data_IF_215630115797
#
_entry.id   IF_215630115797
#
_cell.length_a   1.000
_cell.length_b   1.000
_cell.length_c   1.000
_cell.angle_alpha   90.00
_cell.angle_beta   90.00
_cell.angle_gamma   90.00
#
_symmetry.space_group_name_H-M   'P 1'
#
loop_
_entity.id
_entity.type
_entity.pdbx_description
1 polymer ?
#
# COMPACT_ATOMS: atom_id res chain seq x y z
N UNK A 1 21.43 8.71 -6.26
CA UNK A 1 20.04 9.54 -6.62
C UNK A 1 19.32 8.01 -6.32
N UNK A 2 18.36 8.56 -5.79
CA UNK A 2 16.84 7.62 -4.65
C UNK A 2 15.66 7.89 -5.48
N UNK A 3 15.39 7.23 -6.72
CA UNK A 3 14.44 7.56 -7.17
C UNK A 3 12.47 7.66 -6.15
N UNK A 4 11.85 8.05 -6.04
CA UNK A 4 10.41 8.30 -5.08
C UNK A 4 9.94 7.44 -5.51
N UNK A 5 9.58 7.32 -7.13
CA UNK A 5 8.74 6.35 -8.07
C UNK A 5 9.05 5.09 -8.02
N UNK A 6 8.50 4.51 -8.53
CA UNK A 6 8.65 2.74 -9.38
C UNK A 6 7.18 2.55 -10.40
N UNK A 7 7.54 1.99 -11.70
CA UNK A 7 6.51 1.61 -12.14
C UNK A 7 6.32 0.32 -11.94
N UNK A 8 5.31 -0.06 -11.81
CA UNK A 8 4.59 -1.52 -11.80
C UNK A 8 5.34 -2.85 -12.52
N UNK A 9 5.79 -2.12 -13.65
CA UNK A 9 6.86 -3.21 -14.70
C UNK A 9 8.16 -3.42 -13.86
N UNK A 10 8.60 -2.39 -12.77
CA UNK A 10 10.02 -2.61 -12.57
C UNK A 10 10.12 -3.51 -11.73
N UNK A 11 8.77 -4.23 -11.34
CA UNK A 11 8.89 -5.20 -10.20
C UNK A 11 8.65 -7.06 -10.52
N UNK A 12 8.69 -6.74 -12.06
CA UNK A 12 8.66 -8.10 -12.81
C UNK A 12 9.57 -9.26 -11.99
N UNK A 13 9.27 -10.12 -11.53
CA UNK A 13 10.01 -11.28 -11.11
C UNK A 13 10.84 -10.72 -9.85
N UNK A 14 10.68 -9.71 -9.48
CA UNK A 14 11.41 -9.39 -7.89
C UNK A 14 10.60 -10.47 -6.50
N UNK A 15 11.36 -10.80 -5.90
CA UNK A 15 11.04 -11.24 -4.42
C UNK A 15 10.19 -10.76 -3.38
N UNK A 16 8.47 -11.11 -3.39
CA UNK A 16 7.26 -10.63 -2.84
C UNK A 16 7.15 -11.12 -1.07
N UNK A 17 6.99 -10.59 -0.38
CA UNK A 17 6.20 -10.61 1.00
C UNK A 17 5.03 -10.38 0.63
N UNK A 18 4.25 -11.58 0.53
CA UNK A 18 2.43 -11.87 -0.10
C UNK A 18 2.06 -11.44 1.22
N UNK A 19 0.53 -11.21 0.99
CA UNK A 19 -0.27 -11.73 1.79
C UNK A 19 -0.86 -13.06 1.73
N UNK A 20 -1.06 -13.29 3.61
CA UNK A 20 -2.01 -15.12 3.07
C UNK A 20 -3.07 -14.85 2.80
N UNK A 21 -3.97 -16.27 2.38
CA UNK A 21 -5.31 -16.26 1.79
C UNK A 21 -6.01 -15.37 2.84
N UNK A 22 -6.28 -15.23 3.97
CA UNK A 22 -7.32 -14.89 5.17
C UNK A 22 -7.21 -13.24 4.80
N UNK A 23 -6.17 -12.58 4.50
CA UNK A 23 -6.06 -11.39 4.38
C UNK A 23 -7.10 -10.49 3.11
N UNK A 24 -7.40 -9.49 3.01
CA UNK A 24 -8.62 -9.17 1.96
C UNK A 24 -7.43 -8.65 1.06
N UNK A 25 -6.62 -8.40 0.99
CA UNK A 25 -5.54 -7.48 -0.03
C UNK A 25 -5.16 -8.84 -0.72
N UNK A 26 -4.95 -10.07 0.05
CA UNK A 26 -4.19 -10.89 -1.52
C UNK A 26 -4.84 -11.17 -2.29
N UNK A 27 -6.36 -11.69 -2.66
CA UNK A 27 -6.55 -11.93 -4.04
C UNK A 27 -7.29 -10.67 -4.82
N UNK A 28 -6.90 -9.32 -4.03
CA UNK A 28 -7.03 -8.00 -4.72
C UNK A 28 -5.29 -7.86 -5.70
N UNK A 29 -4.28 -7.98 -4.73
CA UNK A 29 -3.21 -8.11 -5.25
C UNK A 29 -2.99 -9.06 -6.27
N UNK A 30 -3.10 -10.12 -6.16
CA UNK A 30 -3.14 -11.27 -7.39
C UNK A 30 -4.24 -10.94 -8.63
N UNK A 31 -5.21 -10.25 -8.77
CA UNK A 31 -5.70 -9.77 -9.68
C UNK A 31 -5.35 -8.56 -10.59
N UNK A 32 -5.08 -8.00 -9.29
CA UNK A 32 -3.95 -6.64 -10.32
C UNK A 32 -3.00 -6.71 -10.46
N UNK A 33 -1.80 -7.68 -10.26
CA UNK A 33 -0.80 -7.75 -10.85
C UNK A 33 -1.23 -9.04 -12.09
N UNK A 34 -1.91 -9.86 -11.86
CA UNK A 34 -2.66 -10.32 -13.30
C UNK A 34 -2.83 -9.64 -14.59
N UNK A 35 -3.87 -8.72 -14.09
CA UNK A 35 -4.77 -7.57 -14.96
C UNK A 35 -3.23 -7.34 -15.67
N UNK A 36 -2.28 -6.83 -15.16
CA UNK A 36 -1.36 -6.10 -15.51
C UNK A 36 0.02 -6.79 -16.39
N UNK A 37 -0.26 -8.45 -15.97
CA UNK A 37 0.95 -9.38 -16.55
C UNK A 37 1.91 -9.12 -15.74
N UNK A 38 2.39 -9.21 -14.72
CA UNK A 38 3.35 -9.20 -14.04
C UNK A 38 3.14 -10.38 -12.98
N UNK A 39 4.68 -10.85 -13.06
CA UNK A 39 4.92 -11.95 -12.04
C UNK A 39 6.05 -11.88 -11.31
N UNK A 40 5.43 -11.65 -10.27
CA UNK A 40 6.51 -11.62 -8.33
C UNK A 40 6.32 -12.99 -8.17
N UNK A 41 7.39 -13.03 -7.24
CA UNK A 41 7.55 -14.64 -6.36
C UNK A 41 7.50 -14.67 -4.87
N UNK A 42 6.22 -14.94 -5.03
CA UNK A 42 6.26 -15.13 -3.53
C UNK A 42 6.84 -15.73 -2.76
N UNK A 43 7.64 -15.58 -1.68
CA UNK A 43 8.98 -15.99 -0.79
C UNK A 43 8.69 -15.84 0.46
N UNK A 44 7.43 -14.77 1.05
CA UNK A 44 6.73 -14.99 2.44
C UNK A 44 5.55 -14.93 2.33
N UNK A 45 4.73 -15.64 3.27
CA UNK A 45 3.47 -14.55 3.52
C UNK A 45 2.73 -14.06 4.56
N UNK A 46 2.03 -13.07 5.16
CA UNK A 46 0.99 -12.62 6.29
C UNK A 46 -0.14 -12.66 6.33
N UNK A 47 -0.99 -12.64 7.46
CA UNK A 47 -2.32 -12.23 7.45
C UNK A 47 -2.13 -11.42 8.04
N UNK A 48 -1.31 -10.51 8.44
CA UNK A 48 -1.06 -8.97 9.07
C UNK A 48 -0.38 -8.23 8.41
N UNK A 49 -1.39 -6.97 7.85
CA UNK A 49 -1.42 -6.04 6.85
C UNK A 49 0.13 -4.79 7.18
N UNK A 50 0.10 -4.64 8.15
CA UNK A 50 1.51 -3.78 9.12
C UNK A 50 2.49 -4.71 8.77
N UNK A 51 2.11 -5.72 9.01
CA UNK A 51 3.63 -6.97 9.14
C UNK A 51 4.49 -7.05 7.62
N UNK A 52 3.92 -7.02 6.21
CA UNK A 52 4.70 -6.58 5.13
C UNK A 52 5.44 -6.27 4.77
N UNK A 53 5.31 -4.82 5.10
CA UNK A 53 6.07 -3.33 5.03
C UNK A 53 7.18 -4.01 6.14
N UNK A 54 7.26 -4.55 7.19
CA UNK A 54 8.45 -4.95 8.45
C UNK A 54 9.35 -5.80 7.61
N UNK A 55 8.58 -7.03 7.55
CA UNK A 55 9.27 -7.92 6.40
C UNK A 55 10.18 -7.92 5.17
N UNK A 56 9.49 -6.61 4.27
CA UNK A 56 10.26 -6.58 3.27
C UNK A 56 11.44 -5.56 3.78
N UNK A 57 10.89 -4.23 4.87
CA UNK A 57 12.47 -3.86 5.57
C UNK A 57 13.55 -4.35 6.11
N UNK A 58 13.03 -5.83 6.52
CA UNK A 58 13.93 -6.79 6.74
C UNK A 58 14.59 -7.63 5.99
N UNK A 59 14.19 -7.37 4.48
CA UNK A 59 15.17 -7.42 3.56
C UNK A 59 14.88 -9.01 3.20
N UNK A 60 13.31 -9.35 3.08
CA UNK A 60 12.42 -10.67 2.50
C UNK A 60 11.92 -10.59 1.26
N UNK A 61 12.33 -9.54 0.59
CA UNK A 61 11.95 -9.06 -0.63
C UNK A 61 11.29 -7.84 -0.57
N UNK A 62 10.55 -6.99 -1.53
CA UNK A 62 9.39 -6.56 -1.50
C UNK A 62 8.61 -6.13 -1.08
N UNK A 63 7.54 -5.37 -0.56
CA UNK A 63 5.91 -5.83 -0.11
C UNK A 63 5.31 -4.29 -0.92
N UNK A 64 3.99 -4.72 -1.48
CA UNK A 64 3.08 -4.30 -2.42
C UNK A 64 1.96 -3.69 -0.98
N UNK A 65 2.16 -2.55 -0.68
CA UNK A 65 1.30 -2.32 1.14
C UNK A 65 0.45 -0.98 0.51
N UNK A 66 -0.78 -0.71 1.19
CA UNK A 66 -1.57 0.04 1.29
C UNK A 66 -0.64 1.54 2.58
N UNK A 67 -0.73 2.77 1.91
CA UNK A 67 0.22 3.41 2.78
C UNK A 67 -0.21 3.30 4.34
N UNK A 68 -1.40 3.29 4.90
CA UNK A 68 -1.76 2.87 6.08
C UNK A 68 -1.41 2.04 6.71
N UNK A 69 -0.50 0.66 6.24
CA UNK A 69 -0.17 -0.05 7.09
C UNK A 69 1.54 -0.08 6.99
N UNK A 70 1.81 1.88 6.86
CA UNK A 70 3.35 1.98 6.86
C UNK A 70 3.67 2.61 8.49
N UNK A 71 4.11 2.11 9.46
CA UNK A 71 4.16 2.67 10.72
C UNK A 71 5.45 4.06 10.86
N UNK A 72 4.73 4.98 11.59
CA UNK A 72 6.09 5.78 11.88
C UNK A 72 7.04 5.50 12.21
N UNK A 73 8.50 5.71 12.11
CA UNK A 73 9.95 5.45 12.33
C UNK A 73 10.23 4.16 11.13
N UNK A 74 9.42 4.14 10.20
CA UNK A 74 9.85 2.90 9.36
C UNK A 74 11.02 2.67 8.73
N UNK A 75 11.92 2.03 9.07
CA UNK A 75 13.38 1.81 8.49
C UNK A 75 13.47 1.39 7.03
N UNK A 76 12.41 1.16 6.25
CA UNK A 76 12.74 0.67 4.88
C UNK A 76 12.71 1.91 4.07
N UNK A 77 12.30 1.81 2.93
CA UNK A 77 12.08 3.05 1.92
C UNK A 77 11.12 2.34 1.37
N UNK A 78 10.11 3.41 1.09
CA UNK A 78 8.82 3.57 0.62
C UNK A 78 8.90 4.30 -0.22
N UNK A 79 7.71 3.74 -1.95
CA UNK A 79 7.72 4.41 -3.16
C UNK A 79 6.42 4.68 -3.30
N UNK A 80 5.60 5.66 -4.66
CA UNK A 80 4.54 5.65 -4.92
C UNK A 80 4.89 5.07 -6.45
N UNK A 81 3.80 4.47 -7.03
CA UNK A 81 3.68 3.97 -8.16
C UNK A 81 3.70 5.30 -9.04
N UNK A 82 4.01 4.79 -9.78
CA UNK A 82 3.90 5.65 -11.64
C UNK A 82 3.60 5.12 -12.49
N UNK A 83 3.01 4.86 -13.40
CA UNK A 83 1.50 5.80 -12.49
C UNK A 83 1.05 5.22 -11.47
N UNK A 84 -0.09 6.33 -10.67
CA UNK A 84 -0.71 6.47 -9.58
C UNK A 84 -1.38 4.96 -9.59
N UNK A 85 -1.55 3.96 -8.93
CA UNK A 85 -1.85 2.54 -8.52
C UNK A 85 -2.32 2.81 -7.04
N UNK A 86 -3.91 2.77 -7.03
CA UNK A 86 -4.85 2.96 -6.06
C UNK A 86 -5.93 1.85 -5.81
N UNK A 87 -6.70 1.79 -4.78
CA UNK A 87 -7.47 0.84 -3.86
C UNK A 87 -8.28 2.00 -4.16
N UNK A 88 -9.82 2.09 -4.70
CA UNK A 88 -10.79 3.13 -4.28
C UNK A 88 -11.28 1.98 -2.72
N UNK A 89 -11.76 3.16 -1.75
CA UNK A 89 -12.31 2.61 -0.45
C UNK A 89 -13.55 3.22 -0.28
N UNK A 90 -14.38 2.33 0.06
CA UNK A 90 -15.70 2.98 0.29
C UNK A 90 -16.24 2.55 1.65
N UNK A 91 -16.99 3.71 1.92
CA UNK A 91 -17.64 3.51 3.44
C UNK A 91 -19.69 2.89 3.28
N UNK A 92 -19.51 1.90 3.88
CA UNK A 92 -21.24 1.03 3.55
C UNK A 92 -21.89 1.27 4.94
N UNK A 93 -22.92 1.71 5.14
CA UNK A 93 -24.26 1.88 5.74
C UNK A 93 -25.51 1.09 5.47
N UNK A 94 -25.79 0.04 6.13
CA UNK A 94 -27.20 -0.14 6.12
C UNK A 94 -29.05 0.87 6.23
N UNK A 95 -28.24 1.80 6.59
CA UNK A 95 -29.21 2.94 5.92
C UNK A 95 -28.43 4.36 6.07
N UNK A 96 -29.19 5.42 6.46
CA UNK A 96 -28.67 7.13 6.62
C UNK A 96 -27.86 6.67 7.72
N UNK A 97 -26.36 7.08 7.37
CA UNK A 97 -25.86 7.39 8.93
C UNK A 97 -26.11 8.61 9.97
N UNK A 98 -26.25 8.32 11.02
CA UNK A 98 -26.67 9.47 12.15
C UNK A 98 -25.22 10.53 11.83
N UNK A 99 -25.71 11.69 12.52
CA UNK A 99 -24.46 12.87 11.95
C UNK A 99 -23.35 12.54 12.37
N UNK A 100 -22.78 11.77 13.34
CA UNK A 100 -21.21 11.31 13.95
C UNK A 100 -21.27 10.49 12.55
N UNK A 101 -21.40 9.46 12.74
CA UNK A 101 -20.98 8.47 11.66
C UNK A 101 -20.77 9.45 10.17
N UNK A 102 -21.87 10.27 9.99
CA UNK A 102 -21.97 11.18 8.47
C UNK A 102 -20.93 12.14 8.93
N UNK A 103 -20.93 12.83 9.79
CA UNK A 103 -19.47 13.19 9.56
C UNK A 103 -17.73 12.68 10.19
N UNK A 104 -18.07 11.32 10.45
CA UNK A 104 -16.64 10.64 10.24
C UNK A 104 -16.60 10.13 8.97
N UNK A 105 -17.64 9.77 7.97
CA UNK A 105 -17.39 9.67 6.94
C UNK A 105 -16.90 10.69 5.60
N UNK A 106 -17.69 12.52 6.07
CA UNK A 106 -16.66 13.25 5.54
C UNK A 106 -15.62 13.60 5.62
N UNK A 107 -15.30 13.53 6.46
CA UNK A 107 -14.02 13.84 7.16
C UNK A 107 -12.79 12.60 6.34
N UNK A 108 -13.04 11.46 6.55
CA UNK A 108 -12.43 10.83 5.87
C UNK A 108 -12.31 11.13 4.38
N UNK A 109 -13.79 11.24 3.53
CA UNK A 109 -13.44 11.73 2.19
C UNK A 109 -12.74 13.17 1.98
N UNK A 110 -12.89 13.35 2.69
CA UNK A 110 -11.94 15.08 3.11
C UNK A 110 -10.53 14.92 2.93
N UNK A 111 -9.95 14.35 4.07
CA UNK A 111 -9.05 13.82 4.49
C UNK A 111 -7.87 12.83 4.01
N UNK A 112 -8.30 11.91 3.54
CA UNK A 112 -7.89 10.23 3.40
C UNK A 112 -7.48 10.12 4.90
N UNK A 113 -6.80 9.04 4.74
CA UNK A 113 -6.55 8.34 5.56
C UNK A 113 -4.92 8.94 5.98
N UNK A 114 -4.75 8.98 7.37
CA UNK A 114 -3.44 9.22 8.11
C UNK A 114 -2.77 8.79 7.45
N UNK A 115 -1.48 9.63 7.29
CA UNK A 115 -0.48 8.98 6.89
C UNK A 115 0.99 9.56 7.89
N UNK A 116 1.75 8.87 8.39
CA UNK A 116 2.95 9.33 9.00
C UNK A 116 3.74 10.54 8.35
N UNK A 117 4.46 11.27 9.22
CA UNK A 117 5.02 12.95 8.10
C UNK A 117 6.09 12.49 7.30
N UNK A 118 7.28 11.73 8.33
CA UNK A 118 8.33 10.99 7.61
C UNK A 118 7.51 9.84 6.20
N UNK A 119 7.13 9.00 6.30
CA UNK A 119 6.29 7.76 5.66
C UNK A 119 6.26 9.30 4.07
N UNK A 120 5.44 10.18 4.25
CA UNK A 120 4.77 11.38 3.44
C UNK A 120 5.80 11.46 2.77
N UNK A 121 7.29 12.27 3.66
CA UNK A 121 7.77 13.20 2.84
C UNK A 121 8.84 12.16 1.77
N UNK A 122 9.12 10.93 2.01
CA UNK A 122 9.39 9.96 1.10
C UNK A 122 8.95 9.36 0.01
N UNK A 123 7.71 9.59 -0.23
CA UNK A 123 6.36 9.54 -1.61
C UNK A 123 6.49 10.76 -1.76
N UNK A 124 6.72 12.36 -1.37
CA UNK A 124 6.69 13.53 -1.94
C UNK A 124 8.01 14.01 -2.67
N UNK A 125 9.15 12.95 -2.09
CA UNK A 125 10.03 13.80 -2.51
C UNK A 125 10.92 13.70 -3.94
N UNK A 126 10.16 14.36 -5.22
CA UNK A 126 10.67 14.69 -6.44
C UNK A 126 12.01 14.54 -6.91
N UNK A 127 12.30 13.28 -7.46
CA UNK A 127 13.50 13.76 -8.41
C UNK A 127 13.00 14.80 -8.78
N UNK A 128 14.30 16.05 -8.81
CA UNK A 128 14.90 16.85 -9.92
C UNK A 128 15.66 16.35 -10.67
N UNK A 129 15.06 16.56 -11.99
CA UNK A 129 16.18 16.28 -13.62
C UNK A 129 16.67 17.85 -13.70
#
# INVERSE_FOLDING_TARGET
MQRNSVELSELDGEDLVHYAPDNSLSGWLDRSLSAAGLHLNPVVTTSVTSAAPQLAAAGLGIAISPVSAVSAGFPGVVRSFSPRWARQLFAVTPGEPDPLAARFIADLRTRGVRVPRDVKNQLERRGVS
#
